data_IF_104336285180
#
_entry.id   IF_104336285180
#
_cell.length_a   1.000
_cell.length_b   1.000
_cell.length_c   1.000
_cell.angle_alpha   90.00
_cell.angle_beta   90.00
_cell.angle_gamma   90.00
#
_symmetry.space_group_name_H-M   'P 1'
#
loop_
_entity.id
_entity.type
_entity.pdbx_description
1 polymer ?
2 non-polymer ?
3 non-polymer ?
4 water ?
#
# COMPACT_ATOMS: atom_id res chain seq x y z
N UNK A 2 -19.19 -7.71 -18.99
CA UNK A 2 -17.96 -7.83 -18.21
C UNK A 2 -17.15 -6.54 -18.06
N UNK A 3 -16.75 -5.95 -19.19
CA UNK A 3 -16.01 -4.71 -19.19
C UNK A 3 -16.67 -3.76 -18.22
N UNK A 4 -15.89 -2.88 -17.59
CA UNK A 4 -16.43 -1.86 -16.72
C UNK A 4 -16.87 -0.64 -17.54
N UNK A 5 -18.12 -0.21 -17.37
CA UNK A 5 -18.58 1.01 -18.01
C UNK A 5 -18.09 2.17 -17.19
N UNK A 6 -17.31 3.04 -17.83
CA UNK A 6 -16.66 4.12 -17.13
C UNK A 6 -17.21 5.46 -17.60
N UNK A 7 -17.24 6.42 -16.69
CA UNK A 7 -17.62 7.77 -17.03
C UNK A 7 -16.68 8.70 -16.31
N UNK A 8 -16.13 9.66 -17.05
CA UNK A 8 -15.06 10.50 -16.55
C UNK A 8 -15.29 11.98 -16.83
N UNK A 9 -15.31 12.79 -15.79
CA UNK A 9 -15.47 14.22 -15.99
C UNK A 9 -14.77 15.05 -14.93
N UNK A 10 -14.63 16.34 -15.19
CA UNK A 10 -14.13 17.30 -14.22
C UNK A 10 -15.20 18.32 -13.92
N UNK A 11 -15.44 18.55 -12.65
CA UNK A 11 -16.27 19.65 -12.23
C UNK A 11 -15.48 20.36 -11.14
N UNK A 12 -15.15 21.62 -11.39
CA UNK A 12 -14.22 22.37 -10.54
C UNK A 12 -12.96 21.59 -10.19
N UNK A 13 -12.05 21.45 -11.14
CA UNK A 13 -10.75 20.82 -10.92
C UNK A 13 -10.78 19.51 -10.14
N UNK A 14 -11.99 19.08 -9.79
CA UNK A 14 -12.22 17.77 -9.19
C UNK A 14 -12.65 16.77 -10.26
N UNK A 15 -11.76 15.82 -10.54
CA UNK A 15 -12.05 14.75 -11.48
C UNK A 15 -12.91 13.67 -10.84
N UNK A 16 -14.03 13.35 -11.48
CA UNK A 16 -14.93 12.32 -11.00
C UNK A 16 -14.93 11.14 -11.95
N UNK A 17 -14.31 10.04 -11.55
CA UNK A 17 -14.37 8.80 -12.31
C UNK A 17 -15.45 7.92 -11.71
N UNK A 18 -16.44 7.53 -12.50
CA UNK A 18 -17.51 6.69 -12.00
C UNK A 18 -17.39 5.32 -12.61
N UNK A 19 -17.50 4.26 -11.80
CA UNK A 19 -17.36 2.91 -12.29
C UNK A 19 -18.63 2.09 -12.10
N UNK A 20 -18.95 1.26 -13.10
CA UNK A 20 -20.13 0.40 -13.12
C UNK A 20 -19.75 -1.00 -13.55
N UNK A 21 -19.88 -1.98 -12.66
CA UNK A 21 -19.58 -3.35 -12.99
C UNK A 21 -18.75 -4.04 -11.93
N UNK A 22 -17.94 -4.99 -12.37
CA UNK A 22 -17.12 -5.76 -11.45
C UNK A 22 -15.67 -5.69 -11.87
N UNK A 23 -14.80 -5.22 -10.99
CA UNK A 23 -13.37 -5.24 -11.26
C UNK A 23 -12.89 -6.70 -11.32
N UNK A 24 -13.12 -7.30 -12.48
CA UNK A 24 -12.76 -8.68 -12.74
C UNK A 24 -11.24 -8.72 -12.80
N UNK A 25 -10.69 -9.82 -13.32
CA UNK A 25 -9.30 -9.87 -13.73
C UNK A 25 -9.13 -9.71 -15.22
N UNK A 26 -10.23 -9.87 -15.93
CA UNK A 26 -10.29 -9.70 -17.38
C UNK A 26 -10.66 -8.27 -17.71
N UNK A 27 -11.44 -7.66 -16.82
CA UNK A 27 -11.97 -6.32 -17.01
C UNK A 27 -11.11 -5.23 -16.38
N UNK A 28 -10.22 -5.63 -15.46
CA UNK A 28 -9.38 -4.68 -14.74
C UNK A 28 -8.50 -3.80 -15.63
N UNK A 29 -7.84 -4.39 -16.64
CA UNK A 29 -6.89 -3.65 -17.48
C UNK A 29 -7.46 -2.42 -18.19
N UNK A 30 -8.66 -2.52 -18.75
CA UNK A 30 -9.25 -1.41 -19.48
C UNK A 30 -9.54 -0.22 -18.57
N UNK A 31 -9.94 -0.51 -17.33
CA UNK A 31 -10.18 0.53 -16.33
C UNK A 31 -8.89 1.21 -15.88
N UNK A 32 -7.86 0.40 -15.63
CA UNK A 32 -6.57 0.95 -15.29
C UNK A 32 -6.05 1.83 -16.40
N UNK A 33 -6.14 1.35 -17.63
CA UNK A 33 -5.68 2.13 -18.78
C UNK A 33 -6.34 3.50 -18.87
N UNK A 34 -7.60 3.56 -18.41
CA UNK A 34 -8.40 4.77 -18.52
C UNK A 34 -8.25 5.73 -17.34
N UNK A 35 -7.97 5.17 -16.17
CA UNK A 35 -7.98 5.96 -14.93
C UNK A 35 -6.67 6.63 -14.62
N UNK A 36 -5.57 5.91 -14.83
CA UNK A 36 -4.27 6.43 -14.49
C UNK A 36 -3.91 7.67 -15.27
N UNK A 37 -4.23 7.72 -16.58
CA UNK A 37 -3.94 8.95 -17.32
C UNK A 37 -4.83 10.11 -16.90
N UNK A 38 -5.83 9.86 -16.07
CA UNK A 38 -6.74 10.93 -15.73
C UNK A 38 -6.44 11.54 -14.36
N UNK A 39 -5.30 11.18 -13.78
CA UNK A 39 -4.84 11.77 -12.53
C UNK A 39 -4.13 13.11 -12.82
N UNK A 40 -4.41 14.13 -12.01
CA UNK A 40 -3.80 15.47 -12.17
C UNK A 40 -2.85 15.80 -11.02
N UNK A 41 -1.70 16.41 -11.35
CA UNK A 41 -0.71 16.77 -10.33
C UNK A 41 -1.28 17.82 -9.38
N UNK A 42 -1.06 17.62 -8.08
CA UNK A 42 -1.76 18.39 -7.06
C UNK A 42 -3.24 18.23 -7.29
N UNK A 43 -3.62 17.10 -7.86
CA UNK A 43 -4.98 16.90 -8.31
C UNK A 43 -5.96 16.30 -7.32
N UNK A 44 -7.20 16.75 -7.40
CA UNK A 44 -8.29 16.22 -6.60
C UNK A 44 -9.15 15.27 -7.43
N UNK A 46 -12.28 12.08 -7.34
CA UNK A 46 -13.28 11.26 -6.66
C UNK A 46 -13.55 10.02 -7.49
N UNK A 47 -13.36 8.85 -6.90
CA UNK A 47 -13.65 7.62 -7.59
C UNK A 47 -14.92 7.03 -7.03
N UNK A 48 -16.02 7.18 -7.76
CA UNK A 48 -17.30 6.70 -7.30
C UNK A 48 -17.51 5.20 -7.58
N UNK A 49 -17.53 4.42 -6.49
CA UNK A 49 -17.62 2.97 -6.55
C UNK A 49 -18.97 2.46 -6.12
N UNK A 50 -19.96 3.35 -6.11
CA UNK A 50 -21.33 3.01 -5.70
C UNK A 50 -21.96 1.89 -6.54
N UNK A 51 -21.59 1.78 -7.81
CA UNK A 51 -22.08 0.67 -8.62
C UNK A 51 -21.00 -0.30 -9.09
N UNK A 52 -19.95 -0.45 -8.29
CA UNK A 52 -19.01 -1.54 -8.45
C UNK A 52 -19.41 -2.62 -7.44
N UNK A 53 -19.56 -3.85 -7.92
CA UNK A 53 -20.15 -4.91 -7.14
C UNK A 53 -19.08 -5.77 -6.48
N UNK A 54 -17.96 -5.97 -7.17
CA UNK A 54 -16.85 -6.75 -6.61
C UNK A 54 -15.48 -6.50 -7.23
N UNK A 56 -11.69 -8.51 -7.41
CA UNK A 56 -10.78 -9.59 -7.12
C UNK A 56 -9.39 -8.99 -6.96
N UNK A 57 -8.43 -9.79 -6.52
CA UNK A 57 -7.05 -9.34 -6.36
C UNK A 57 -6.60 -8.32 -7.43
N UNK A 58 -7.01 -8.55 -8.67
CA UNK A 58 -6.60 -7.71 -9.79
C UNK A 58 -7.28 -6.34 -9.82
N UNK A 59 -8.51 -6.27 -9.32
CA UNK A 59 -9.22 -5.01 -9.24
C UNK A 59 -8.70 -4.18 -8.08
N UNK A 60 -8.24 -4.85 -7.04
CA UNK A 60 -7.69 -4.16 -5.88
C UNK A 60 -6.32 -3.63 -6.23
N UNK A 61 -5.63 -4.36 -7.09
CA UNK A 61 -4.35 -3.91 -7.61
C UNK A 61 -4.51 -2.61 -8.40
N UNK A 62 -5.68 -2.43 -9.02
CA UNK A 62 -5.93 -1.19 -9.77
C UNK A 62 -6.05 0.00 -8.83
N UNK A 63 -6.71 -0.19 -7.70
CA UNK A 63 -6.85 0.89 -6.75
C UNK A 63 -5.47 1.23 -6.21
N UNK A 64 -4.76 0.24 -5.69
CA UNK A 64 -3.43 0.48 -5.16
C UNK A 64 -2.58 1.20 -6.18
N UNK A 65 -2.62 0.72 -7.41
CA UNK A 65 -1.98 1.38 -8.52
C UNK A 65 -2.40 2.84 -8.58
N UNK A 66 -3.71 3.06 -8.58
CA UNK A 66 -4.27 4.40 -8.57
C UNK A 66 -3.72 5.20 -7.40
N UNK A 67 -3.71 4.59 -6.23
CA UNK A 67 -3.26 5.26 -5.01
C UNK A 67 -1.80 5.67 -5.04
N UNK A 68 -0.94 4.79 -5.54
CA UNK A 68 0.49 5.05 -5.60
C UNK A 68 0.90 6.19 -6.52
N UNK A 69 0.11 6.47 -7.53
CA UNK A 69 0.50 7.54 -8.44
C UNK A 69 -0.18 8.85 -8.13
N UNK A 70 -1.32 8.78 -7.44
CA UNK A 70 -1.92 9.94 -6.78
C UNK A 70 -1.03 10.35 -5.60
N UNK A 71 -0.61 9.38 -4.81
CA UNK A 71 0.33 9.63 -3.73
C UNK A 71 1.53 10.40 -4.28
N UNK A 72 2.15 9.88 -5.33
CA UNK A 72 3.34 10.50 -5.89
C UNK A 72 3.08 11.75 -6.72
N UNK A 73 1.84 11.93 -7.18
CA UNK A 73 1.46 13.16 -7.89
C UNK A 73 0.97 14.27 -6.96
N UNK A 74 1.20 14.09 -5.67
CA UNK A 74 0.81 15.09 -4.66
C UNK A 74 -0.68 15.37 -4.63
N UNK A 75 -1.45 14.42 -5.15
CA UNK A 75 -2.88 14.59 -5.30
C UNK A 75 -3.75 14.05 -4.18
N UNK A 76 -5.04 14.33 -4.28
CA UNK A 76 -5.98 13.92 -3.25
C UNK A 76 -7.13 13.15 -3.90
N UNK A 77 -7.42 11.98 -3.33
CA UNK A 77 -8.38 11.04 -3.88
C UNK A 77 -9.39 10.63 -2.82
N UNK A 78 -10.66 10.60 -3.19
CA UNK A 78 -11.68 10.12 -2.29
C UNK A 78 -12.46 9.00 -2.95
N UNK A 79 -12.61 7.89 -2.23
CA UNK A 79 -13.47 6.80 -2.65
C UNK A 79 -14.90 7.09 -2.20
N UNK A 80 -15.85 6.94 -3.11
CA UNK A 80 -17.25 7.17 -2.78
C UNK A 80 -18.11 5.91 -2.93
N UNK A 81 -18.64 5.42 -1.82
CA UNK A 81 -19.55 4.30 -1.87
C UNK A 81 -18.97 2.89 -1.94
N UNK A 82 -17.81 2.69 -1.34
CA UNK A 82 -17.21 1.36 -1.23
C UNK A 82 -18.20 0.39 -0.55
N UNK A 83 -18.50 -0.73 -1.20
CA UNK A 83 -19.43 -1.70 -0.65
C UNK A 83 -18.91 -2.23 0.67
N UNK A 84 -19.82 -2.57 1.57
CA UNK A 84 -19.42 -3.14 2.84
C UNK A 84 -18.44 -4.28 2.56
N UNK A 85 -18.87 -5.26 1.79
CA UNK A 85 -18.02 -6.39 1.47
C UNK A 85 -16.61 -5.97 1.05
N UNK A 86 -16.53 -4.99 0.16
CA UNK A 86 -15.24 -4.53 -0.37
C UNK A 86 -14.34 -3.95 0.72
N UNK A 87 -14.88 -3.02 1.51
CA UNK A 87 -14.14 -2.45 2.62
C UNK A 87 -13.59 -3.54 3.51
N UNK A 88 -14.45 -4.50 3.88
CA UNK A 88 -14.08 -5.57 4.79
C UNK A 88 -12.94 -6.43 4.26
N UNK A 89 -12.85 -6.47 2.93
CA UNK A 89 -11.81 -7.22 2.23
C UNK A 89 -10.53 -6.42 2.16
N UNK A 91 -9.83 -4.12 4.48
CA UNK A 91 -9.41 -3.97 5.88
C UNK A 91 -8.48 -5.09 6.33
N UNK A 92 -8.74 -6.29 5.84
CA UNK A 92 -7.96 -7.48 6.18
C UNK A 92 -6.53 -7.36 5.70
N UNK A 93 -6.38 -6.95 4.45
CA UNK A 93 -5.09 -6.86 3.81
C UNK A 93 -4.28 -5.67 4.32
N UNK A 94 -4.98 -4.64 4.77
CA UNK A 94 -4.33 -3.46 5.31
C UNK A 94 -4.27 -2.34 4.29
N UNK A 95 -4.95 -2.56 3.17
CA UNK A 95 -4.94 -1.60 2.09
C UNK A 95 -5.93 -0.49 2.32
N UNK A 96 -6.95 -0.79 3.11
CA UNK A 96 -7.98 0.16 3.44
C UNK A 96 -7.40 1.45 4.02
N UNK A 97 -6.32 1.34 4.77
CA UNK A 97 -5.81 2.48 5.54
C UNK A 97 -5.00 3.49 4.76
N UNK A 98 -4.93 3.29 3.45
CA UNK A 98 -4.29 4.25 2.56
C UNK A 98 -5.29 5.31 2.15
N UNK A 99 -6.55 4.96 2.25
CA UNK A 99 -7.59 5.64 1.52
C UNK A 99 -8.43 6.52 2.41
N UNK A 100 -8.98 7.58 1.81
CA UNK A 100 -10.07 8.39 2.37
C UNK A 100 -11.38 7.99 1.69
N UNK A 101 -12.45 7.85 2.47
CA UNK A 101 -13.70 7.29 1.95
C UNK A 101 -14.93 7.80 2.66
N UNK A 102 -16.03 7.89 1.92
CA UNK A 102 -17.32 8.28 2.49
C UNK A 102 -18.41 7.64 1.68
N UNK A 103 -19.66 7.84 2.09
CA UNK A 103 -20.75 7.14 1.43
C UNK A 103 -21.45 7.97 0.36
N UNK A 104 -21.19 9.27 0.34
CA UNK A 104 -21.91 10.21 -0.55
C UNK A 104 -21.01 11.12 -1.38
N UNK A 106 -21.70 13.97 -1.90
CA UNK A 106 -21.94 15.25 -1.25
C UNK A 106 -20.87 15.51 -0.21
N UNK A 107 -20.66 14.52 0.65
CA UNK A 107 -19.59 14.59 1.63
C UNK A 107 -18.23 14.61 0.94
N UNK A 108 -18.12 13.88 -0.17
CA UNK A 108 -16.85 13.79 -0.89
C UNK A 108 -16.33 15.12 -1.42
N UNK A 109 -17.24 16.03 -1.76
CA UNK A 109 -16.86 17.32 -2.34
C UNK A 109 -16.42 18.29 -1.26
N UNK A 110 -16.94 18.08 -0.05
CA UNK A 110 -16.60 18.95 1.08
C UNK A 110 -15.18 18.67 1.49
N UNK A 111 -14.81 17.41 1.38
CA UNK A 111 -13.46 16.99 1.70
C UNK A 111 -12.40 17.63 0.80
N UNK A 112 -12.78 17.96 -0.44
CA UNK A 112 -11.81 18.45 -1.41
C UNK A 112 -11.92 19.95 -1.67
N UNK A 113 -12.99 20.56 -1.16
CA UNK A 113 -13.18 21.99 -1.30
C UNK A 113 -14.23 22.34 -2.33
N UNK A 114 -15.41 22.74 -1.87
CA UNK A 114 -16.52 23.14 -2.75
C UNK A 114 -17.06 24.54 -2.42
N UNK B 1 9.65 -20.97 18.49
CA UNK B 1 8.21 -21.09 18.57
C UNK B 1 7.55 -19.98 17.75
N UNK B 2 6.28 -19.70 18.04
CA UNK B 2 5.54 -18.70 17.27
C UNK B 2 6.09 -17.29 17.46
N UNK B 3 6.77 -17.06 18.57
CA UNK B 3 7.43 -15.80 18.81
C UNK B 3 8.52 -15.59 17.76
N UNK B 4 8.56 -14.37 17.20
CA UNK B 4 9.61 -13.96 16.26
C UNK B 4 10.83 -13.37 16.99
N UNK B 5 12.03 -13.75 16.55
CA UNK B 5 13.23 -13.19 17.13
C UNK B 5 13.62 -11.96 16.34
N UNK B 6 13.60 -10.83 17.01
CA UNK B 6 13.71 -9.52 16.38
C UNK B 6 14.83 -8.73 17.01
N UNK B 7 15.92 -8.54 16.29
CA UNK B 7 17.00 -7.70 16.75
C UNK B 7 16.91 -6.34 16.13
N UNK B 8 17.26 -5.32 16.91
CA UNK B 8 17.28 -3.95 16.41
C UNK B 8 18.58 -3.27 16.80
N UNK B 9 19.15 -2.50 15.87
CA UNK B 9 20.40 -1.80 16.15
C UNK B 9 20.52 -0.65 15.19
N UNK B 10 21.51 0.20 15.40
CA UNK B 10 21.82 1.30 14.48
C UNK B 10 23.30 1.31 14.12
N UNK B 11 23.60 1.05 12.85
CA UNK B 11 24.96 1.19 12.34
C UNK B 11 25.08 2.53 11.62
N UNK B 12 26.00 3.38 12.06
CA UNK B 12 26.28 4.61 11.35
C UNK B 12 25.06 5.18 10.64
N UNK B 13 24.07 5.63 11.42
CA UNK B 13 22.94 6.36 10.89
C UNK B 13 21.79 5.51 10.46
N UNK B 14 22.04 4.22 10.22
CA UNK B 14 21.00 3.33 9.73
C UNK B 14 20.43 2.39 10.78
N UNK B 15 19.11 2.35 10.85
CA UNK B 15 18.41 1.48 11.74
C UNK B 15 18.19 0.14 11.05
N UNK B 16 18.80 -0.90 11.61
CA UNK B 16 18.76 -2.21 11.01
C UNK B 16 17.98 -3.16 11.90
N UNK B 17 16.99 -3.83 11.33
CA UNK B 17 16.09 -4.68 12.09
C UNK B 17 16.07 -6.07 11.48
N UNK B 18 16.38 -7.07 12.30
CA UNK B 18 16.53 -8.45 11.85
C UNK B 18 15.47 -9.35 12.46
N UNK B 19 14.80 -10.15 11.63
CA UNK B 19 13.67 -10.96 12.06
C UNK B 19 13.96 -12.45 11.82
N UNK B 20 13.53 -13.29 12.77
CA UNK B 20 13.66 -14.74 12.69
C UNK B 20 12.32 -15.36 13.01
N UNK B 21 11.70 -15.97 12.02
CA UNK B 21 10.46 -16.67 12.25
C UNK B 21 9.50 -16.40 11.12
N UNK B 22 8.22 -16.58 11.38
CA UNK B 22 7.20 -16.26 10.42
C UNK B 22 6.31 -15.22 11.07
N UNK B 23 5.65 -14.42 10.26
CA UNK B 23 4.74 -13.41 10.79
C UNK B 23 3.29 -13.75 10.51
N UNK B 24 2.63 -14.37 11.49
CA UNK B 24 1.21 -14.66 11.38
C UNK B 24 0.39 -13.89 12.41
N UNK B 25 -0.83 -14.36 12.67
CA UNK B 25 -1.74 -13.66 13.54
C UNK B 25 -1.22 -13.53 14.96
N UNK B 26 -0.59 -14.60 15.43
CA UNK B 26 0.00 -14.65 16.78
C UNK B 26 1.29 -13.82 16.90
N UNK B 27 2.13 -13.91 15.86
CA UNK B 27 3.47 -13.33 15.89
C UNK B 27 3.60 -11.88 15.39
N UNK B 28 2.57 -11.35 14.75
CA UNK B 28 2.66 -10.05 14.07
C UNK B 28 2.61 -8.79 14.96
N UNK B 29 1.70 -8.77 15.94
CA UNK B 29 1.57 -7.56 16.78
C UNK B 29 2.89 -7.18 17.43
N UNK B 30 3.60 -8.19 17.92
CA UNK B 30 4.86 -7.98 18.62
C UNK B 30 5.92 -7.39 17.69
N UNK B 31 5.87 -7.78 16.43
CA UNK B 31 6.84 -7.29 15.47
C UNK B 31 6.52 -5.88 15.04
N UNK B 32 5.24 -5.57 14.94
CA UNK B 32 4.84 -4.24 14.55
C UNK B 32 5.06 -3.27 15.70
N UNK B 33 4.69 -3.66 16.92
CA UNK B 33 4.86 -2.79 18.08
C UNK B 33 6.33 -2.57 18.42
N UNK B 34 7.17 -3.55 18.16
CA UNK B 34 8.60 -3.42 18.39
C UNK B 34 9.29 -2.61 17.29
N UNK B 35 9.06 -2.99 16.04
CA UNK B 35 9.74 -2.40 14.90
C UNK B 35 9.25 -1.00 14.54
N UNK B 36 7.95 -0.79 14.62
CA UNK B 36 7.32 0.44 14.14
C UNK B 36 7.84 1.72 14.82
N UNK B 37 7.96 1.70 16.16
CA UNK B 37 8.50 2.86 16.89
C UNK B 37 9.91 3.31 16.49
N UNK B 38 10.80 2.38 16.16
CA UNK B 38 12.17 2.76 15.88
C UNK B 38 12.30 3.48 14.55
N UNK B 39 11.17 3.67 13.87
CA UNK B 39 11.09 4.50 12.67
C UNK B 39 11.25 5.97 13.05
N UNK B 40 12.47 6.49 12.94
CA UNK B 40 12.75 7.86 13.34
C UNK B 40 12.32 8.86 12.26
N UNK B 41 12.76 10.11 12.39
CA UNK B 41 12.33 11.15 11.46
C UNK B 41 13.39 11.41 10.38
N UNK B 42 12.94 11.40 9.13
CA UNK B 42 13.85 11.51 8.00
C UNK B 42 14.95 10.47 8.12
N UNK B 43 14.58 9.21 8.35
CA UNK B 43 15.55 8.18 8.71
C UNK B 43 15.98 7.25 7.60
N UNK B 44 16.77 6.24 7.99
CA UNK B 44 17.21 5.17 7.09
C UNK B 44 17.00 3.84 7.80
N UNK B 46 16.93 -0.52 7.20
CA UNK B 46 17.00 -1.78 6.53
C UNK B 46 16.20 -2.77 7.34
N UNK B 47 15.28 -3.47 6.71
CA UNK B 47 14.55 -4.52 7.41
C UNK B 47 14.99 -5.84 6.81
N UNK B 48 15.77 -6.58 7.59
CA UNK B 48 16.37 -7.82 7.13
C UNK B 48 15.40 -8.95 7.35
N UNK B 49 15.02 -9.61 6.26
CA UNK B 49 13.99 -10.62 6.30
C UNK B 49 14.50 -11.96 5.84
N UNK B 50 15.82 -12.07 5.70
CA UNK B 50 16.44 -13.31 5.24
C UNK B 50 15.94 -14.56 5.95
N UNK B 51 15.63 -14.45 7.25
CA UNK B 51 15.27 -15.61 8.05
C UNK B 51 13.78 -15.73 8.34
N UNK B 52 12.95 -14.98 7.62
CA UNK B 52 11.52 -15.15 7.74
C UNK B 52 10.98 -16.12 6.66
N UNK B 53 10.54 -17.31 7.10
CA UNK B 53 9.95 -18.26 6.17
C UNK B 53 8.76 -17.65 5.45
N UNK B 54 7.69 -17.32 6.19
CA UNK B 54 6.49 -16.74 5.60
C UNK B 54 5.86 -15.61 6.40
N UNK B 56 1.51 -14.40 7.04
CA UNK B 56 0.10 -14.41 6.69
C UNK B 56 -0.40 -13.04 6.28
N UNK B 57 -1.71 -12.92 6.10
CA UNK B 57 -2.31 -11.64 5.76
C UNK B 57 -1.91 -10.61 6.82
N UNK B 58 -2.10 -11.00 8.08
CA UNK B 58 -1.78 -10.15 9.22
C UNK B 58 -0.33 -9.67 9.19
N UNK B 59 0.57 -10.56 8.81
CA UNK B 59 1.98 -10.22 8.78
C UNK B 59 2.31 -9.17 7.74
N UNK B 60 2.03 -9.48 6.49
CA UNK B 60 2.28 -8.56 5.41
C UNK B 60 1.63 -7.22 5.72
N UNK B 61 0.52 -7.24 6.44
CA UNK B 61 -0.09 -6.02 6.94
C UNK B 61 0.90 -5.26 7.82
N UNK B 62 1.79 -6.00 8.50
CA UNK B 62 2.83 -5.36 9.30
C UNK B 62 3.78 -4.60 8.38
N UNK B 63 4.24 -5.25 7.31
CA UNK B 63 5.09 -4.57 6.34
C UNK B 63 4.36 -3.37 5.80
N UNK B 64 3.03 -3.43 5.83
CA UNK B 64 2.23 -2.36 5.25
C UNK B 64 2.20 -1.10 6.13
N UNK B 65 2.02 -1.28 7.42
CA UNK B 65 1.94 -0.15 8.34
C UNK B 65 3.30 0.49 8.55
N UNK B 66 4.34 -0.32 8.34
CA UNK B 66 5.71 0.14 8.40
C UNK B 66 5.96 1.01 7.18
N UNK B 67 5.40 0.64 6.05
CA UNK B 67 5.52 1.46 4.85
C UNK B 67 4.74 2.76 4.96
N UNK B 68 3.45 2.66 5.26
CA UNK B 68 2.64 3.84 5.51
C UNK B 68 3.38 4.77 6.46
N UNK B 69 3.75 4.24 7.63
CA UNK B 69 4.30 5.07 8.67
C UNK B 69 5.68 5.58 8.34
N UNK B 70 6.51 4.75 7.73
CA UNK B 70 7.80 5.20 7.20
C UNK B 70 7.59 6.47 6.36
N UNK B 71 6.40 6.58 5.77
CA UNK B 71 6.05 7.74 4.96
C UNK B 71 5.76 8.95 5.84
N UNK B 72 4.98 8.74 6.90
CA UNK B 72 4.63 9.82 7.80
C UNK B 72 5.87 10.52 8.35
N UNK B 73 6.97 9.79 8.40
CA UNK B 73 8.22 10.33 8.91
C UNK B 73 9.19 10.62 7.78
N UNK B 74 8.66 10.59 6.55
CA UNK B 74 9.42 10.80 5.33
C UNK B 74 10.85 10.28 5.43
N UNK B 75 10.97 8.96 5.39
CA UNK B 75 12.25 8.32 5.54
C UNK B 75 12.43 7.21 4.52
N UNK B 76 13.55 6.49 4.62
CA UNK B 76 13.89 5.50 3.63
C UNK B 76 13.78 4.10 4.21
N UNK B 77 13.71 3.10 3.32
CA UNK B 77 13.56 1.71 3.73
C UNK B 77 13.92 0.75 2.58
N UNK B 78 14.82 -0.20 2.85
CA UNK B 78 15.15 -1.27 1.91
C UNK B 78 14.86 -2.63 2.56
N UNK B 79 14.15 -3.49 1.84
CA UNK B 79 13.82 -4.82 2.34
C UNK B 79 14.87 -5.81 1.87
N UNK B 80 15.59 -6.43 2.80
CA UNK B 80 16.62 -7.37 2.38
C UNK B 80 16.19 -8.82 2.56
N UNK B 81 16.46 -9.63 1.56
CA UNK B 81 16.35 -11.07 1.69
C UNK B 81 14.96 -11.67 1.62
N UNK B 82 14.00 -10.91 1.10
CA UNK B 82 12.67 -11.45 0.85
C UNK B 82 12.68 -12.65 -0.12
N UNK B 83 12.14 -13.78 0.32
CA UNK B 83 12.08 -14.99 -0.50
C UNK B 83 11.19 -14.83 -1.74
N UNK B 84 11.38 -15.68 -2.74
CA UNK B 84 10.58 -15.60 -3.95
C UNK B 84 9.12 -15.90 -3.63
N UNK B 85 8.92 -16.85 -2.73
CA UNK B 85 7.60 -17.28 -2.33
C UNK B 85 6.81 -16.16 -1.65
N UNK B 86 7.48 -15.39 -0.80
CA UNK B 86 6.89 -14.21 -0.17
C UNK B 86 6.75 -13.10 -1.21
N UNK B 87 7.72 -13.01 -2.11
CA UNK B 87 7.72 -11.99 -3.16
C UNK B 87 6.57 -12.17 -4.16
N UNK B 88 6.25 -13.42 -4.50
CA UNK B 88 5.11 -13.66 -5.37
C UNK B 88 3.83 -13.16 -4.71
N UNK B 89 3.64 -13.55 -3.46
CA UNK B 89 2.51 -13.11 -2.65
C UNK B 89 2.26 -11.60 -2.70
N UNK B 91 3.23 -9.69 -5.09
CA UNK B 91 2.99 -9.30 -6.48
C UNK B 91 1.55 -9.57 -6.91
N UNK B 92 0.98 -10.67 -6.42
CA UNK B 92 -0.45 -10.95 -6.53
C UNK B 92 -1.22 -9.64 -6.41
N UNK B 93 -0.87 -8.89 -5.38
CA UNK B 93 -1.63 -7.73 -4.95
C UNK B 93 -1.07 -6.41 -5.52
N UNK B 94 0.24 -6.34 -5.72
CA UNK B 94 0.87 -5.11 -6.19
C UNK B 94 1.43 -4.31 -5.05
N UNK B 95 1.26 -4.84 -3.84
CA UNK B 95 1.85 -4.30 -2.63
C UNK B 95 3.36 -4.21 -2.85
N UNK B 96 3.91 -5.31 -3.29
CA UNK B 96 5.32 -5.40 -3.67
C UNK B 96 5.83 -4.11 -4.28
N UNK B 97 4.99 -3.42 -5.03
CA UNK B 97 5.45 -2.25 -5.76
C UNK B 97 5.68 -1.07 -4.88
N UNK B 98 5.29 -1.18 -3.61
CA UNK B 98 5.48 -0.10 -2.65
C UNK B 98 6.93 -0.05 -2.18
N UNK B 99 7.63 -1.17 -2.29
CA UNK B 99 8.91 -1.34 -1.62
C UNK B 99 10.13 -1.25 -2.51
N UNK B 100 11.29 -1.07 -1.87
CA UNK B 100 12.61 -1.19 -2.48
C UNK B 100 13.35 -2.34 -1.81
N UNK B 101 13.90 -3.26 -2.60
CA UNK B 101 14.47 -4.48 -2.06
C UNK B 101 15.78 -4.91 -2.73
N UNK B 102 16.57 -5.69 -2.00
CA UNK B 102 17.75 -6.34 -2.58
C UNK B 102 18.10 -7.59 -1.78
N UNK B 103 19.11 -8.33 -2.24
CA UNK B 103 19.42 -9.60 -1.61
C UNK B 103 20.53 -9.46 -0.57
N UNK B 104 21.40 -8.48 -0.78
CA UNK B 104 22.57 -8.28 0.08
C UNK B 104 22.39 -7.10 1.01
N UNK B 106 24.98 -5.25 1.88
CA UNK B 106 25.80 -4.25 1.19
C UNK B 106 24.96 -3.36 0.29
N UNK B 107 24.15 -3.99 -0.56
CA UNK B 107 23.36 -3.23 -1.51
C UNK B 107 22.42 -2.28 -0.78
N UNK B 108 21.80 -2.76 0.29
CA UNK B 108 20.97 -1.89 1.11
C UNK B 108 21.79 -0.71 1.62
N UNK B 109 22.86 -0.98 2.36
CA UNK B 109 23.72 0.07 2.84
C UNK B 109 24.10 1.00 1.69
N UNK B 110 24.28 0.43 0.50
CA UNK B 110 24.62 1.22 -0.67
C UNK B 110 23.42 2.02 -1.11
N UNK B 111 22.28 1.35 -1.28
CA UNK B 111 21.07 2.07 -1.63
C UNK B 111 20.80 3.15 -0.58
N UNK B 112 21.33 2.94 0.61
CA UNK B 112 21.21 3.93 1.67
C UNK B 112 22.50 4.73 1.76
N UNK B 113 23.53 4.25 1.07
CA UNK B 113 24.75 5.00 0.88
C UNK B 113 25.81 4.85 1.95
N UNK B 114 26.06 3.63 2.39
CA UNK B 114 27.02 3.38 3.46
C UNK B 114 28.32 2.68 3.07
N UNK B 115 28.98 2.13 4.08
CA UNK B 115 30.25 1.43 3.93
C UNK B 115 30.17 0.02 4.51
#
# INVERSE_FOLDING_TARGET
SNATDTQIRTEQGIDIITLHGHLDTRSSPAVQAAVLPRVTAKGKXILDLREVSYXSSAGLRVLLSLYRHTSNQQGALVLVGVSEEIRDTXEITGFWNFFTACASXDEALRILGSESA
SNATDTQIRTEQGIDIITLHGHLDTRSSPAVQAAVLPRVTAKGKXILDLREVSYXSSAGLRVLLSLYRHTSNQQGALVLVGVSEEIRDTXEITGFWNFFTACASXDEALRILGSESA
#
